data_IF_382243658787
#
_entry.id   IF_382243658787
#
_cell.length_a   1.000
_cell.length_b   1.000
_cell.length_c   1.000
_cell.angle_alpha   90.00
_cell.angle_beta   90.00
_cell.angle_gamma   90.00
#
_symmetry.space_group_name_H-M   'P 1'
#
loop_
_entity.id
_entity.type
_entity.pdbx_description
1 polymer ?
#
# COMPACT_ATOMS: atom_id res chain seq x y z
N UNK A 1 -17.74 20.89 -5.41
CA UNK A 1 -16.84 20.26 -5.51
C UNK A 1 -16.82 18.74 -5.95
N UNK A 2 -16.05 18.20 -6.67
CA UNK A 2 -16.54 17.32 -7.64
C UNK A 2 -16.15 16.01 -6.31
N UNK A 3 -17.02 15.43 -5.76
CA UNK A 3 -16.79 13.76 -4.55
C UNK A 3 -16.95 12.58 -5.42
N UNK A 4 -16.12 12.00 -6.43
CA UNK A 4 -16.00 10.87 -6.86
C UNK A 4 -15.23 10.18 -6.15
N UNK A 5 -15.50 9.37 -5.63
CA UNK A 5 -14.65 8.29 -5.01
C UNK A 5 -13.70 7.79 -5.44
N UNK A 6 -12.55 7.90 -4.64
CA UNK A 6 -11.48 7.84 -5.01
C UNK A 6 -11.23 5.80 -5.88
N UNK A 7 -10.36 6.37 -6.70
CA UNK A 7 -9.74 4.54 -7.62
C UNK A 7 -8.78 4.02 -6.92
N UNK A 8 -8.94 2.66 -7.14
CA UNK A 8 -8.28 1.69 -6.84
C UNK A 8 -6.55 2.23 -6.83
N UNK A 9 -6.20 2.57 -7.61
CA UNK A 9 -4.86 2.92 -7.95
C UNK A 9 -4.70 4.16 -6.84
N UNK A 10 -5.45 5.32 -6.80
CA UNK A 10 -5.04 5.78 -6.16
C UNK A 10 -5.45 5.76 -4.11
N UNK A 11 -6.24 4.64 -4.01
CA UNK A 11 -6.39 4.28 -2.86
C UNK A 11 -4.73 3.09 -2.98
N UNK A 12 -4.59 2.31 -3.44
CA UNK A 12 -2.93 1.27 -3.52
C UNK A 12 -2.19 2.37 -3.12
N UNK A 13 -1.70 3.45 -4.09
CA UNK A 13 -0.60 4.45 -3.83
C UNK A 13 -0.76 5.34 -2.92
N UNK A 14 -1.93 5.90 -1.78
CA UNK A 14 -1.98 6.61 -1.06
C UNK A 14 -1.73 5.49 0.15
N UNK A 15 -2.11 4.48 0.35
CA UNK A 15 -1.80 3.35 1.19
C UNK A 15 -0.54 2.87 1.28
N UNK A 16 0.39 2.76 0.22
CA UNK A 16 0.92 1.54 0.24
C UNK A 16 2.70 2.52 -0.29
N UNK A 17 2.66 3.31 -1.16
CA UNK A 17 3.87 4.24 -1.45
C UNK A 17 4.03 5.50 -1.13
N UNK A 18 3.35 6.49 -0.53
CA UNK A 18 3.32 7.45 0.39
C UNK A 18 4.26 7.51 2.07
N UNK A 19 3.36 6.34 2.42
CA UNK A 19 4.20 6.08 4.01
C UNK A 19 5.35 5.13 3.73
N UNK A 20 5.51 4.42 2.25
CA UNK A 20 6.72 3.41 2.21
C UNK A 20 8.10 4.47 2.17
N UNK A 21 8.28 5.48 1.95
CA UNK A 21 9.71 6.38 1.53
C UNK A 21 10.63 6.27 2.90
N UNK A 22 11.60 5.85 3.09
CA UNK A 22 12.39 5.88 3.79
C UNK A 22 12.30 6.82 4.69
N UNK A 23 12.19 8.41 4.49
CA UNK A 23 12.02 9.29 5.70
C UNK A 23 10.84 9.10 6.42
N UNK A 24 9.80 8.87 6.17
CA UNK A 24 8.55 8.28 6.89
C UNK A 24 8.89 7.35 8.07
N UNK A 25 9.82 6.12 7.62
CA UNK A 25 10.17 4.99 8.20
C UNK A 25 11.49 5.25 9.12
N UNK A 26 12.01 5.98 8.85
CA UNK A 26 13.42 6.40 9.59
C UNK A 26 13.90 7.75 8.75
N UNK A 27 13.71 8.90 9.86
CA UNK A 27 14.28 10.24 9.11
C UNK A 27 15.90 10.38 9.59
N UNK A 28 16.05 10.89 8.88
CA UNK A 28 18.07 11.17 9.06
C UNK A 28 18.22 11.20 10.02
N UNK A 29 17.72 12.50 10.97
CA UNK A 29 17.76 12.51 12.38
C UNK A 29 18.26 11.12 13.40
N UNK A 30 16.89 10.34 13.18
CA UNK A 30 16.67 8.81 13.66
C UNK A 30 17.83 7.89 13.02
N UNK A 31 18.47 7.79 12.01
CA UNK A 31 18.82 7.10 11.22
C UNK A 31 20.46 7.59 11.97
N UNK A 32 21.04 8.81 11.87
CA UNK A 32 22.21 9.33 12.54
C UNK A 32 21.94 8.61 14.55
N UNK A 33 21.07 8.89 14.92
CA UNK A 33 20.95 8.35 16.25
C UNK A 33 21.26 7.09 16.68
N UNK A 34 21.64 6.65 15.60
CA UNK A 34 21.73 4.85 15.80
C UNK A 34 23.70 4.36 15.92
N UNK A 35 24.43 5.89 15.15
CA UNK A 35 25.33 5.68 15.54
C UNK A 35 25.78 6.35 16.85
N UNK A 36 27.45 5.86 17.64
CA UNK A 36 27.90 6.57 18.70
C UNK A 36 28.36 8.31 18.20
N UNK A 37 28.13 8.87 19.46
CA UNK A 37 27.83 10.41 19.29
C UNK A 37 29.23 11.03 18.42
N UNK A 38 30.15 10.31 18.67
CA UNK A 38 31.60 10.67 17.93
C UNK A 38 31.38 10.68 16.32
N UNK A 39 30.46 9.70 15.60
CA UNK A 39 30.63 9.19 14.85
C UNK A 39 29.21 9.83 13.76
N UNK A 40 28.31 10.36 14.80
CA UNK A 40 26.55 11.07 13.97
C UNK A 40 26.89 12.20 12.90
N UNK A 41 27.98 13.11 12.98
CA UNK A 41 29.07 13.77 12.03
C UNK A 41 29.26 13.50 10.99
N UNK A 42 29.92 12.06 11.10
CA UNK A 42 30.74 11.55 9.95
C UNK A 42 29.96 11.75 8.47
N UNK A 43 30.67 12.00 7.41
CA UNK A 43 29.87 12.10 6.17
C UNK A 43 29.79 10.83 5.99
N UNK A 44 30.47 9.79 6.01
CA UNK A 44 29.81 8.60 5.53
C UNK A 44 28.67 8.08 6.13
N UNK A 45 28.08 8.76 7.73
CA UNK A 45 26.45 8.49 7.82
C UNK A 45 26.07 9.08 6.55
N UNK A 46 26.35 10.39 6.30
CA UNK A 46 25.13 10.66 5.69
C UNK A 46 25.14 9.93 3.94
N UNK A 47 26.11 9.46 3.62
CA UNK A 47 25.93 8.72 2.52
C UNK A 47 25.19 7.52 2.63
N UNK A 48 25.58 6.58 3.56
CA UNK A 48 24.47 5.60 3.93
C UNK A 48 23.51 5.53 4.05
N UNK A 49 22.62 6.91 4.49
CA UNK A 49 21.49 6.50 4.43
C UNK A 49 20.74 7.12 3.29
N UNK A 50 21.63 7.98 2.56
CA UNK A 50 21.16 8.34 1.08
C UNK A 50 21.62 6.95 -0.28
N UNK A 51 22.30 5.83 0.23
CA UNK A 51 22.18 4.53 -0.38
C UNK A 51 21.00 3.84 0.51
N UNK A 52 20.89 3.89 1.24
CA UNK A 52 19.74 3.44 1.89
C UNK A 52 18.60 3.76 0.99
N UNK A 53 18.32 5.05 1.31
CA UNK A 53 17.29 6.02 0.60
C UNK A 53 17.01 5.46 -1.26
N UNK A 54 18.17 5.24 -1.78
CA UNK A 54 18.16 4.28 -3.01
C UNK A 54 17.77 3.14 -3.41
N UNK A 55 18.45 2.61 -2.10
CA UNK A 55 17.48 0.61 -2.21
C UNK A 55 16.15 0.72 -1.75
N UNK A 56 15.69 1.36 -1.55
CA UNK A 56 14.47 1.66 -0.55
C UNK A 56 13.10 2.06 -1.45
N UNK A 57 14.50 3.12 -2.47
CA UNK A 57 13.46 3.66 -3.49
C UNK A 57 13.34 2.51 -4.92
N UNK A 58 14.46 1.83 -5.34
CA UNK A 58 13.92 1.14 -5.77
C UNK A 58 12.72 -0.12 -5.38
N UNK A 59 12.57 -0.38 -4.28
CA UNK A 59 11.58 -0.98 -3.69
C UNK A 59 10.20 -0.62 -3.85
N UNK A 60 9.84 0.68 -3.52
CA UNK A 60 8.70 1.09 -3.69
C UNK A 60 8.65 1.59 -5.15
N UNK A 61 9.71 1.62 -6.09
CA UNK A 61 9.35 2.06 -7.49
C UNK A 61 8.61 0.36 -7.85
N UNK A 62 8.82 -0.82 -7.60
CA UNK A 62 8.43 -1.75 -8.20
C UNK A 62 7.46 -2.09 -7.58
N UNK A 63 6.63 -1.82 -6.33
CA UNK A 63 5.41 -1.94 -5.68
C UNK A 63 4.72 -1.06 -6.77
N UNK A 64 5.38 0.15 -6.98
CA UNK A 64 4.20 0.86 -7.93
C UNK A 64 3.75 0.65 -9.39
N UNK A 65 4.90 -0.18 -10.04
CA UNK A 65 4.26 -0.70 -10.77
C UNK A 65 3.97 -1.92 -10.68
N UNK A 66 3.49 -2.55 -10.26
CA UNK A 66 2.70 -3.68 -9.67
C UNK A 66 1.27 -3.16 -9.12
N UNK A 67 1.27 -2.07 -9.06
CA UNK A 67 -0.18 -1.55 -8.48
C UNK A 67 -0.95 -0.69 -9.86
N UNK A 68 -0.05 -0.45 -10.56
CA UNK A 68 -0.30 -0.41 -12.23
C UNK A 68 -1.13 -1.28 -13.08
N UNK A 69 -0.02 -2.71 -12.84
CA UNK A 69 -0.82 -3.97 -13.56
C UNK A 69 -2.11 -4.23 -12.68
N UNK A 70 -2.49 -4.23 -11.42
CA UNK A 70 -3.10 -4.26 -10.07
C UNK A 70 -4.12 -3.73 -10.76
N UNK A 71 -4.35 -2.14 -10.93
CA UNK A 71 -5.23 -1.60 -10.81
C UNK A 71 -5.97 -1.50 -12.35
N UNK A 72 -5.09 -2.17 -13.51
CA UNK A 72 -6.10 -2.99 -14.92
C UNK A 72 -6.90 -4.34 -14.87
N UNK A 73 -6.28 -5.28 -13.71
CA UNK A 73 -6.90 -6.23 -13.89
C UNK A 73 -7.64 -6.71 -12.45
N UNK A 74 -7.60 -6.19 -11.40
CA UNK A 74 -8.16 -6.07 -10.12
C UNK A 74 -9.19 -6.16 -10.03
N UNK A 75 -9.74 -4.66 -10.76
CA UNK A 75 -11.16 -4.06 -10.75
C UNK A 75 -12.11 -4.99 -11.32
N UNK A 76 -11.64 -5.67 -12.30
CA UNK A 76 -12.86 -6.72 -12.87
C UNK A 76 -12.82 -8.15 -11.93
N UNK A 77 -11.51 -8.83 -11.41
CA UNK A 77 -11.33 -9.78 -10.42
C UNK A 77 -12.52 -9.30 -9.08
N UNK A 78 -11.93 -8.65 -8.58
CA UNK A 78 -12.74 -7.78 -7.29
C UNK A 78 -14.11 -7.82 -7.28
N UNK A 79 -14.62 -7.24 -8.81
CA UNK A 79 -16.01 -7.13 -8.51
C UNK A 79 -16.90 -8.16 -9.36
N UNK A 80 -15.81 -9.24 -9.93
CA UNK A 80 -16.72 -10.69 -9.93
C UNK A 80 -17.13 -11.29 -8.36
N UNK A 81 -16.17 -11.39 -7.59
CA UNK A 81 -15.63 -11.46 -6.40
C UNK A 81 -17.51 -10.97 -5.40
N UNK A 82 -17.16 -9.73 -5.40
CA UNK A 82 -18.34 -9.43 -5.07
C UNK A 82 -19.50 -9.49 -5.30
N UNK A 83 -19.40 -9.75 -6.77
CA UNK A 83 -20.93 -10.40 -7.45
C UNK A 83 -21.28 -11.54 -7.04
N UNK A 84 -20.31 -12.70 -6.73
CA UNK A 84 -20.47 -13.55 -6.40
C UNK A 84 -21.31 -13.46 -4.84
N UNK A 85 -20.44 -12.79 -3.94
CA UNK A 85 -20.63 -12.73 -2.78
C UNK A 85 -22.10 -12.59 -2.38
N UNK A 86 -22.47 -11.35 -3.33
CA UNK A 86 -24.20 -10.43 -3.07
C UNK A 86 -25.03 -11.67 -3.77
N UNK A 87 -24.73 -12.89 -4.69
CA UNK A 87 -25.79 -13.69 -5.20
C UNK A 87 -26.05 -14.96 -3.76
N UNK A 88 -24.56 -15.11 -3.25
CA UNK A 88 -24.71 -16.03 -2.04
C UNK A 88 -25.76 -15.65 -0.91
N UNK A 89 -25.45 -14.38 -0.65
CA UNK A 89 -26.06 -13.77 0.45
C UNK A 89 -27.49 -13.69 -0.24
N UNK A 90 -27.94 -13.68 -1.05
CA UNK A 90 -29.40 -13.80 -1.42
C UNK A 90 -29.93 -14.78 -1.42
N UNK A 91 -29.10 -15.83 -2.03
CA UNK A 91 -29.24 -17.44 -2.11
C UNK A 91 -29.90 -18.22 -0.74
N UNK A 92 -28.76 -17.46 0.14
CA UNK A 92 -28.98 -17.88 1.84
C UNK A 92 -30.50 -17.04 2.35
N UNK A 93 -30.71 -16.12 1.95
CA UNK A 93 -31.64 -15.08 2.13
C UNK A 93 -33.08 -15.89 1.89
N UNK A 94 -32.89 -16.37 0.41
CA UNK A 94 -34.45 -17.64 -0.10
C UNK A 94 -34.35 -19.08 0.77
N UNK A 95 -33.36 -19.58 1.25
CA UNK A 95 -33.53 -20.57 1.17
C UNK A 95 -34.02 -20.34 2.93
N UNK A 96 -33.48 -19.72 3.71
CA UNK A 96 -34.06 -19.31 5.11
C UNK A 96 -35.61 -18.80 5.17
N UNK A 97 -36.01 -18.77 4.07
CA UNK A 97 -37.47 -17.58 3.97
C UNK A 97 -38.18 -19.10 3.95
N UNK A 98 -38.06 -20.57 3.21
CA UNK A 98 -38.85 -21.67 2.49
C UNK A 98 -38.76 -22.82 3.69
N UNK A 99 -38.24 -22.85 5.18
CA UNK A 99 -38.41 -24.13 6.27
C UNK A 99 -39.05 -23.03 7.31
N UNK A 100 -40.49 -23.05 6.94
CA UNK A 100 -41.65 -22.80 7.79
C UNK A 100 -43.43 -23.14 7.54
N UNK A 101 -43.18 -24.56 7.02
CA UNK A 101 -44.90 -24.87 7.13
C UNK A 101 -45.12 -26.47 7.65
#
# INVERSE_FOLDING_TARGET
MDTSPPTEAELLTSFLLDPARLPNILSPEQFRALFPRSARAAPSVRSLYLDLATQRGLAVDAVAAAIEVEARRGGQAIRREVARQRRDEVDWEVDGEVEMD
#
